data_IF_518172248473
#
_entry.id   IF_518172248473
#
_cell.length_a   1.000
_cell.length_b   1.000
_cell.length_c   1.000
_cell.angle_alpha   90.00
_cell.angle_beta   90.00
_cell.angle_gamma   90.00
#
_symmetry.space_group_name_H-M   'P 1'
#
loop_
_entity.id
_entity.type
_entity.pdbx_description
1 polymer ?
#
# COMPACT_ATOMS: atom_id res chain seq x y z
N UNK A 1 -5.19 13.24 -30.94
CA UNK A 1 -5.25 11.98 -29.83
C UNK A 1 -4.58 12.32 -28.31
N UNK A 2 -5.63 11.98 -27.63
CA UNK A 2 -5.84 11.94 -25.90
C UNK A 2 -4.33 11.64 -25.91
N UNK A 3 -3.27 11.96 -25.17
CA UNK A 3 -2.00 11.16 -24.70
C UNK A 3 -2.50 10.59 -23.50
N UNK A 4 -2.39 9.53 -23.78
CA UNK A 4 -2.48 8.61 -22.28
C UNK A 4 -1.86 8.31 -20.74
N UNK A 5 -2.29 9.75 -20.67
CA UNK A 5 -1.42 9.76 -18.95
C UNK A 5 -1.19 8.72 -18.23
N UNK A 6 -0.15 8.48 -18.50
CA UNK A 6 0.26 7.27 -17.41
C UNK A 6 -0.15 7.31 -15.81
N UNK A 7 -0.80 6.18 -15.98
CA UNK A 7 -1.70 5.92 -14.68
C UNK A 7 -0.81 4.87 -13.88
N UNK A 8 -0.83 5.34 -12.81
CA UNK A 8 -0.65 3.92 -11.63
C UNK A 8 -0.95 2.57 -11.47
N UNK A 9 -0.31 1.62 -11.86
CA UNK A 9 -1.08 0.18 -12.36
C UNK A 9 -0.01 -1.12 -11.24
N UNK A 10 -1.18 -2.00 -10.76
CA UNK A 10 -0.52 -3.21 -10.34
C UNK A 10 -0.67 -4.07 -11.67
N UNK A 11 0.74 -4.81 -11.84
CA UNK A 11 0.68 -5.74 -12.80
C UNK A 11 0.68 -6.73 -12.68
N UNK A 12 1.01 -7.30 -11.56
CA UNK A 12 1.27 -8.94 -10.77
C UNK A 12 1.16 -8.52 -9.42
N UNK A 13 0.73 -10.30 -9.43
CA UNK A 13 0.73 -10.25 -7.94
C UNK A 13 1.03 -11.99 -8.28
N UNK A 14 2.62 -12.31 -7.37
CA UNK A 14 3.01 -13.46 -7.79
C UNK A 14 3.59 -14.31 -5.88
N UNK A 15 3.11 -15.10 -5.37
CA UNK A 15 3.52 -15.68 -4.03
C UNK A 15 4.31 -16.86 -3.93
N UNK A 16 5.52 -17.31 -3.22
CA UNK A 16 6.46 -18.18 -3.27
C UNK A 16 6.23 -18.58 -1.44
N UNK A 17 5.68 -20.07 -1.46
CA UNK A 17 6.02 -20.28 -0.20
C UNK A 17 3.97 -19.88 0.62
N UNK A 18 3.68 -20.73 1.74
CA UNK A 18 2.55 -20.59 2.35
C UNK A 18 0.99 -21.31 1.43
N UNK A 19 -0.05 -20.32 1.79
CA UNK A 19 -0.95 -21.14 1.43
C UNK A 19 -1.39 -21.29 -0.13
N UNK A 20 -0.54 -19.90 -0.52
CA UNK A 20 -0.44 -19.35 -2.21
C UNK A 20 0.01 -19.67 -3.06
N UNK A 21 1.00 -20.77 -2.27
CA UNK A 21 2.47 -21.16 -3.17
C UNK A 21 2.14 -21.48 -4.03
N UNK A 22 3.05 -20.70 -5.63
CA UNK A 22 3.36 -20.59 -6.72
C UNK A 22 1.68 -20.01 -7.67
N UNK A 23 0.92 -19.15 -6.60
CA UNK A 23 0.39 -18.39 -7.75
C UNK A 23 0.99 -17.17 -8.47
N UNK A 24 0.65 -17.15 -9.77
CA UNK A 24 0.63 -15.81 -10.53
C UNK A 24 -0.81 -15.60 -10.90
N UNK A 25 -0.67 -14.28 -10.80
CA UNK A 25 -1.77 -13.15 -11.80
C UNK A 25 -0.98 -12.18 -12.17
N UNK A 26 -1.27 -11.74 -13.31
CA UNK A 26 -1.07 -11.00 -14.67
C UNK A 26 -2.45 -10.13 -14.42
N UNK A 27 -2.57 -8.77 -14.15
CA UNK A 27 -3.61 -8.31 -14.04
C UNK A 27 -4.15 -7.72 -15.11
N UNK A 28 -4.92 -6.98 -15.84
CA UNK A 28 -5.54 -6.01 -17.20
C UNK A 28 -5.63 -5.12 -16.53
N UNK A 29 -5.56 -3.62 -17.21
CA UNK A 29 -6.12 -2.87 -17.68
C UNK A 29 -7.59 -2.62 -17.02
N UNK A 30 -7.91 -2.05 -16.00
CA UNK A 30 -9.18 -1.10 -15.64
C UNK A 30 -9.25 -2.26 -14.70
N UNK A 31 -10.65 -3.00 -14.51
CA UNK A 31 -11.38 -3.72 -13.49
C UNK A 31 -11.19 -5.04 -13.85
N UNK A 32 -10.41 -5.79 -12.91
CA UNK A 32 -10.04 -7.11 -12.83
C UNK A 32 -10.95 -7.78 -11.86
N UNK A 33 -11.80 -8.82 -11.90
CA UNK A 33 -12.40 -9.36 -11.09
C UNK A 33 -12.18 -10.88 -10.25
N UNK A 34 -11.93 -11.26 -9.16
CA UNK A 34 -11.14 -12.40 -8.85
C UNK A 34 -12.44 -13.09 -7.98
N UNK A 35 -13.09 -14.57 -8.99
CA UNK A 35 -13.81 -14.78 -8.46
C UNK A 35 -13.76 -16.91 -8.34
N UNK A 36 -14.25 -17.05 -7.39
CA UNK A 36 -13.96 -18.68 -6.65
C UNK A 36 -14.51 -18.80 -5.29
N UNK A 37 -14.65 -20.22 -5.34
CA UNK A 37 -15.70 -20.70 -4.36
C UNK A 37 -15.26 -20.18 -2.66
N UNK A 38 -15.70 -20.66 -2.06
CA UNK A 38 -15.53 -20.20 -0.41
C UNK A 38 -14.08 -21.07 0.18
N UNK A 39 -12.87 -20.01 0.28
CA UNK A 39 -12.00 -20.66 0.83
C UNK A 39 -10.43 -20.84 -0.11
N UNK A 40 -11.25 -20.20 -1.50
CA UNK A 40 -10.04 -20.27 -2.51
C UNK A 40 -8.94 -19.28 -2.67
N UNK A 41 -8.96 -18.51 -1.62
CA UNK A 41 -7.79 -17.81 -1.08
C UNK A 41 -7.83 -16.15 -1.28
N UNK A 42 -9.39 -15.51 -2.38
CA UNK A 42 -9.61 -14.44 -3.31
C UNK A 42 -9.12 -13.17 -1.81
N UNK A 43 -9.99 -13.39 -0.65
CA UNK A 43 -9.38 -12.14 0.15
C UNK A 43 -7.64 -12.33 0.59
N UNK A 44 -7.30 -13.20 0.33
CA UNK A 44 -5.75 -13.56 0.78
C UNK A 44 -5.07 -12.89 0.00
N UNK A 45 -5.46 -12.89 -1.47
CA UNK A 45 -4.80 -12.36 -2.57
C UNK A 45 -4.34 -10.60 -2.62
N UNK A 46 -5.89 -10.15 -2.41
CA UNK A 46 -6.12 -9.26 -1.81
C UNK A 46 -5.30 -8.48 -1.02
N UNK A 47 -5.45 -9.19 0.60
CA UNK A 47 -4.67 -8.75 1.67
C UNK A 47 -3.03 -8.96 1.35
N UNK A 48 -2.91 -9.77 0.76
CA UNK A 48 -1.20 -9.64 0.72
C UNK A 48 -1.07 -8.66 -0.68
N UNK A 49 -1.76 -8.36 -1.56
CA UNK A 49 -1.10 -7.31 -2.25
C UNK A 49 -0.83 -5.75 -1.40
N UNK A 50 -1.97 -5.34 -0.45
CA UNK A 50 -1.84 -4.60 0.36
C UNK A 50 -1.00 -4.67 1.54
N UNK A 51 -0.39 -5.74 2.04
CA UNK A 51 0.54 -5.92 2.86
C UNK A 51 1.70 -5.51 2.01
N UNK A 52 1.79 -5.98 1.01
CA UNK A 52 3.44 -6.19 0.40
C UNK A 52 3.66 -4.53 0.01
N UNK A 53 2.13 -3.87 -1.01
CA UNK A 53 2.27 -2.24 -0.63
C UNK A 53 2.41 -1.60 0.59
N UNK A 54 2.43 -1.85 1.72
CA UNK A 54 2.20 -1.10 2.60
C UNK A 54 1.20 -0.08 2.73
N UNK A 55 -0.33 -0.71 2.48
CA UNK A 55 -1.22 0.13 2.28
C UNK A 55 -2.30 -0.42 3.31
N UNK A 56 -1.75 -1.00 4.26
CA UNK A 56 -2.67 -1.42 5.41
C UNK A 56 -3.50 -0.21 6.40
N UNK A 57 -4.48 -0.54 6.62
CA UNK A 57 -5.52 0.56 7.47
C UNK A 57 -4.17 1.39 8.67
N UNK A 58 -4.78 2.50 8.99
CA UNK A 58 -4.09 3.53 9.78
C UNK A 58 -3.92 2.55 11.28
N UNK A 59 -2.42 2.64 12.17
CA UNK A 59 -2.52 1.86 13.26
C UNK A 59 -3.17 2.68 14.11
N UNK A 60 -3.37 3.68 13.90
CA UNK A 60 -4.22 4.92 15.15
C UNK A 60 -5.85 4.52 15.04
N UNK A 61 -6.09 4.60 14.02
CA UNK A 61 -7.48 4.91 13.56
C UNK A 61 -7.97 3.21 13.74
N UNK A 62 -6.92 2.27 13.02
CA UNK A 62 -7.77 1.34 12.53
C UNK A 62 -7.06 0.07 12.68
N UNK A 63 -6.45 0.11 14.21
CA UNK A 63 -5.74 -0.86 14.82
C UNK A 63 -6.31 -2.41 14.84
N UNK A 64 -7.21 -2.56 15.19
CA UNK A 64 -7.92 -3.98 15.38
C UNK A 64 -7.97 -4.41 13.53
N UNK A 65 -8.53 -3.61 12.71
CA UNK A 65 -8.54 -4.13 10.92
C UNK A 65 -7.11 -4.64 10.68
N UNK A 66 -6.31 -3.99 11.37
CA UNK A 66 -4.64 -3.92 10.67
C UNK A 66 -4.40 -5.36 11.73
N UNK A 67 -4.42 -5.17 12.65
CA UNK A 67 -4.06 -6.74 13.78
C UNK A 67 -4.49 -7.98 12.54
N UNK A 68 -5.82 -7.70 12.54
CA UNK A 68 -6.64 -9.12 11.66
C UNK A 68 -5.86 -9.51 10.44
N UNK A 69 -5.88 -8.55 9.68
CA UNK A 69 -5.30 -8.19 8.43
C UNK A 69 -3.28 -8.62 8.52
N UNK A 70 -2.66 -8.47 9.38
CA UNK A 70 -1.38 -8.79 9.90
C UNK A 70 -1.42 -10.15 10.64
N UNK A 71 -2.66 -10.49 11.18
CA UNK A 71 -2.87 -11.92 11.61
C UNK A 71 -3.25 -13.05 10.04
N UNK A 72 -3.78 -12.98 9.52
CA UNK A 72 -4.08 -13.45 8.23
C UNK A 72 -2.66 -13.70 7.36
N UNK A 73 -2.20 -12.16 6.96
CA UNK A 73 -0.91 -12.77 6.58
C UNK A 73 -0.08 -13.84 7.14
N UNK A 74 0.05 -13.17 8.29
CA UNK A 74 0.92 -14.24 9.29
C UNK A 74 1.25 -15.83 9.18
N UNK A 75 -0.10 -16.25 9.38
CA UNK A 75 -0.82 -17.54 8.90
C UNK A 75 -0.58 -17.82 7.68
N UNK A 76 -1.07 -17.36 6.82
CA UNK A 76 -1.62 -17.81 5.44
C UNK A 76 -0.03 -18.01 4.48
N UNK A 77 0.96 -16.93 5.10
CA UNK A 77 2.74 -16.67 4.15
C UNK A 77 3.37 -17.89 5.14
N UNK A 78 3.02 -17.81 6.03
CA UNK A 78 4.19 -19.57 6.62
C UNK A 78 5.37 -19.18 6.17
N UNK A 79 6.18 -17.64 6.21
CA UNK A 79 7.54 -17.45 5.92
C UNK A 79 7.81 -17.70 4.51
N UNK A 80 6.92 -17.53 3.78
CA UNK A 80 7.07 -17.43 2.03
C UNK A 80 7.05 -15.47 1.80
N UNK A 81 7.18 -15.53 0.71
CA UNK A 81 7.20 -13.92 -0.11
C UNK A 81 6.61 -13.87 -1.03
N UNK A 82 5.76 -12.34 -1.11
CA UNK A 82 4.40 -12.26 -1.87
C UNK A 82 5.91 -10.96 -2.62
N UNK A 83 5.23 -11.28 -4.08
CA UNK A 83 6.14 -10.22 -5.23
C UNK A 83 4.70 -9.62 -5.56
N UNK A 84 4.86 -8.41 -6.32
CA UNK A 84 3.83 -7.17 -6.64
C UNK A 84 4.46 -6.37 -7.84
N UNK A 85 4.45 -6.83 -9.10
CA UNK A 85 4.74 -6.22 -9.67
C UNK A 85 4.01 -4.54 -9.78
N UNK A 86 4.58 -3.06 -9.99
CA UNK A 86 4.24 -2.06 -10.21
C UNK A 86 4.38 -1.37 -11.17
N UNK A 87 3.52 -0.51 -11.89
CA UNK A 87 3.95 0.81 -12.30
C UNK A 87 3.31 1.90 -11.95
N UNK A 88 5.10 2.77 -12.08
CA UNK A 88 4.45 3.97 -11.24
C UNK A 88 3.96 5.34 -12.57
N UNK A 89 3.89 6.23 -11.90
CA UNK A 89 2.98 7.60 -13.54
C UNK A 89 4.09 8.14 -14.25
N UNK A 90 5.47 8.09 -13.99
CA UNK A 90 6.14 8.36 -15.06
C UNK A 90 6.62 6.71 -16.02
N UNK A 91 5.77 6.26 -15.96
CA UNK A 91 6.18 4.68 -16.87
C UNK A 91 7.06 3.41 -16.33
N UNK A 92 7.51 3.56 -15.37
CA UNK A 92 8.40 3.10 -14.65
C UNK A 92 7.74 1.54 -14.24
N UNK A 93 8.47 0.76 -14.47
CA UNK A 93 8.23 -0.56 -13.78
C UNK A 93 9.49 -0.91 -12.63
N UNK A 94 8.44 -1.70 -11.17
CA UNK A 94 9.23 -2.45 -10.40
C UNK A 94 8.51 -3.27 -9.32
N UNK A 95 9.37 -4.14 -9.00
CA UNK A 95 9.14 -5.47 -8.00
C UNK A 95 8.77 -5.03 -6.76
N UNK A 96 7.66 -5.07 -5.65
CA UNK A 96 7.79 -5.05 -4.69
C UNK A 96 7.73 -6.52 -4.01
N UNK A 97 8.97 -6.61 -3.23
CA UNK A 97 8.67 -8.08 -2.49
C UNK A 97 9.05 -7.89 -0.98
N UNK A 98 8.22 -8.97 0.15
CA UNK A 98 8.10 -8.65 1.20
C UNK A 98 7.76 -9.66 1.88
N UNK A 99 8.34 -10.12 2.55
CA UNK A 99 8.35 -11.51 3.54
C UNK A 99 7.62 -10.77 4.90
N UNK A 100 7.03 -11.96 6.04
CA UNK A 100 6.06 -11.67 7.37
C UNK A 100 7.25 -10.62 7.69
N UNK A 101 6.85 -10.00 8.63
CA UNK A 101 8.05 -9.08 9.83
C UNK A 101 8.78 -8.07 9.00
N UNK A 102 8.74 -8.27 7.97
CA UNK A 102 10.05 -7.51 6.85
C UNK A 102 9.34 -6.74 6.74
N UNK A 103 10.51 -5.06 6.04
CA UNK A 103 10.23 -4.16 5.38
C UNK A 103 9.93 -4.39 4.01
N UNK A 104 9.51 -3.57 2.83
CA UNK A 104 9.44 -3.82 1.40
C UNK A 104 10.73 -3.33 0.89
N UNK A 105 10.87 -4.41 0.22
CA UNK A 105 12.03 -3.98 -0.93
C UNK A 105 11.35 -4.03 -2.58
N UNK A 106 11.62 -3.09 -2.36
CA UNK A 106 11.72 -2.16 -3.78
C UNK A 106 12.63 -2.31 -4.96
N UNK A 107 12.33 -3.18 -6.00
CA UNK A 107 13.44 -3.67 -7.35
C UNK A 107 13.37 -3.07 -9.10
N UNK A 108 14.08 -2.43 -9.27
CA UNK A 108 13.64 -1.64 -10.67
C UNK A 108 13.65 -3.33 -11.61
N UNK A 109 13.60 -2.46 -12.71
CA UNK A 109 13.63 -3.52 -13.80
C UNK A 109 14.53 -4.17 -14.13
N UNK A 110 15.88 -4.11 -13.21
CA UNK A 110 17.39 -4.56 -13.35
C UNK A 110 17.26 -5.12 -12.28
N UNK A 111 16.24 -5.56 -11.70
CA UNK A 111 16.47 -6.05 -9.76
C UNK A 111 17.40 -5.53 -9.27
N UNK A 112 17.97 -4.43 -9.56
CA UNK A 112 18.62 -3.80 -7.96
C UNK A 112 17.63 -3.14 -6.93
N UNK A 113 18.01 -3.19 -5.67
CA UNK A 113 17.29 -2.87 -4.74
C UNK A 113 17.24 -0.73 -4.65
N UNK A 114 16.47 -0.53 -4.80
CA UNK A 114 16.02 1.34 -4.83
C UNK A 114 16.04 1.38 -3.10
N UNK A 115 16.96 2.63 -2.85
CA UNK A 115 16.37 3.25 -1.24
C UNK A 115 15.37 4.11 -1.29
N UNK A 116 14.40 3.75 -2.09
CA UNK A 116 13.33 4.83 -2.11
C UNK A 116 12.17 3.62 -1.20
N UNK A 117 11.27 4.68 -0.64
CA UNK A 117 9.84 4.00 0.00
C UNK A 117 9.21 4.16 -0.15
N UNK A 118 8.10 2.97 -0.44
CA UNK A 118 6.76 3.60 -1.50
C UNK A 118 5.80 4.40 -0.59
N UNK A 119 6.17 5.03 0.53
CA UNK A 119 5.60 5.99 1.15
C UNK A 119 5.90 7.54 1.01
N UNK A 120 7.12 7.46 -0.08
CA UNK A 120 7.86 8.33 -0.36
C UNK A 120 6.73 8.96 -1.93
N UNK A 121 6.04 8.88 -2.79
CA UNK A 121 4.65 8.77 -3.56
C UNK A 121 5.17 8.11 -4.99
N UNK A 122 6.26 7.11 -4.84
CA UNK A 122 6.31 6.52 -5.74
C UNK A 122 5.28 5.85 -6.16
N UNK A 123 4.59 4.97 -5.31
CA UNK A 123 3.62 4.15 -5.96
C UNK A 123 2.42 4.09 -4.37
N UNK A 124 0.85 4.37 -5.02
CA UNK A 124 -0.03 4.42 -3.90
C UNK A 124 -1.37 3.49 -4.35
N UNK A 125 -1.80 2.77 -3.54
CA UNK A 125 -3.10 2.10 -3.93
C UNK A 125 -3.94 2.07 -2.08
N UNK A 126 -5.06 2.34 -2.99
CA UNK A 126 -6.03 2.33 -1.87
C UNK A 126 -6.99 0.70 -2.15
N UNK A 127 -6.35 0.27 -0.28
CA UNK A 127 -6.76 -1.21 -0.35
C UNK A 127 -8.51 -1.12 0.72
N UNK A 128 -9.41 -1.81 0.24
CA UNK A 128 -10.18 -2.30 0.96
C UNK A 128 -10.46 -3.72 1.10
N UNK A 129 -10.30 -4.18 2.65
CA UNK A 129 -10.59 -5.14 3.03
C UNK A 129 -12.18 -5.32 3.33
N UNK A 130 -12.08 -6.79 3.61
CA UNK A 130 -13.37 -7.65 3.66
C UNK A 130 -14.26 -6.90 4.47
N UNK A 131 -15.28 -6.16 4.09
CA UNK A 131 -16.01 -5.02 5.26
C UNK A 131 -15.83 -3.76 5.75
N UNK A 132 -14.44 -3.72 4.73
CA UNK A 132 -14.13 -1.95 5.14
C UNK A 132 -14.62 -0.90 4.99
N UNK A 133 -16.07 -0.81 3.42
CA UNK A 133 -16.72 0.25 3.30
C UNK A 133 -17.71 0.37 4.49
N UNK A 134 -18.45 -1.04 5.43
CA UNK A 134 -19.19 -0.77 6.57
C UNK A 134 -18.97 -0.13 7.62
N UNK A 135 -17.22 -0.62 8.12
CA UNK A 135 -16.22 -0.27 8.84
C UNK A 135 -16.13 1.44 8.77
N UNK A 136 -16.25 1.86 7.71
CA UNK A 136 -15.97 3.30 7.38
C UNK A 136 -17.24 4.11 7.41
N UNK A 137 -18.39 3.26 7.25
CA UNK A 137 -19.45 3.75 7.40
C UNK A 137 -20.11 4.71 8.80
N UNK A 138 -19.29 3.39 9.34
CA UNK A 138 -19.98 3.97 11.08
C UNK A 138 -18.76 4.83 11.90
N UNK A 139 -17.37 4.97 11.56
CA UNK A 139 -16.49 5.67 12.12
C UNK A 139 -16.45 6.85 11.98
N UNK A 140 -16.35 7.96 12.27
CA UNK A 140 -16.02 9.24 11.58
C UNK A 140 -14.79 9.21 11.66
N UNK A 141 -13.45 9.03 12.48
CA UNK A 141 -12.28 8.71 12.34
C UNK A 141 -11.63 8.59 10.85
N UNK A 142 -12.40 7.22 10.27
CA UNK A 142 -12.19 6.16 9.02
C UNK A 142 -12.57 7.64 7.90
N UNK A 143 -13.58 7.85 7.91
CA UNK A 143 -14.05 8.84 7.06
C UNK A 143 -13.44 9.87 6.46
N UNK A 144 -12.49 10.64 7.99
CA UNK A 144 -11.82 11.56 7.61
C UNK A 144 -10.33 10.97 7.22
N UNK A 145 -9.60 10.05 7.73
CA UNK A 145 -8.58 9.48 7.14
C UNK A 145 -8.77 8.97 5.56
N UNK A 146 -10.22 8.34 4.52
CA UNK A 146 -10.63 8.28 3.70
C UNK A 146 -10.36 9.80 3.01
N UNK A 147 -10.84 11.18 3.19
CA UNK A 147 -10.91 12.29 2.64
C UNK A 147 -9.76 12.70 3.14
N UNK A 148 -8.49 12.51 4.21
CA UNK A 148 -7.27 12.99 3.66
C UNK A 148 -6.34 12.03 3.09
N UNK A 149 -6.65 11.16 2.48
CA UNK A 149 -6.37 10.37 2.29
C UNK A 149 -6.52 10.50 0.95
N UNK A 150 -6.90 11.15 -0.22
CA UNK A 150 -7.57 11.97 -1.31
C UNK A 150 -6.60 13.13 -1.68
N UNK A 151 -6.72 14.01 -0.63
CA UNK A 151 -5.75 15.21 -0.49
C UNK A 151 -4.44 14.94 -0.05
N UNK A 152 -3.70 13.83 0.39
CA UNK A 152 -2.44 13.37 0.96
C UNK A 152 -1.60 14.01 0.98
N UNK A 153 -1.17 14.23 -0.45
CA UNK A 153 0.16 15.09 -1.03
C UNK A 153 0.20 16.90 -0.44
N UNK A 154 -1.04 17.64 -0.50
CA UNK A 154 -1.40 18.83 -0.70
C UNK A 154 -1.67 18.56 1.53
N UNK A 155 -1.72 17.92 2.19
CA UNK A 155 -1.45 17.82 3.44
C UNK A 155 -0.38 17.86 3.59
N UNK A 156 0.52 16.66 3.07
CA UNK A 156 1.88 16.65 3.61
C UNK A 156 2.62 17.72 3.29
N UNK A 157 2.75 18.41 2.38
CA UNK A 157 3.24 19.90 1.95
C UNK A 157 2.97 20.79 2.59
N UNK A 158 1.49 20.73 3.35
CA UNK A 158 1.23 21.87 4.68
C UNK A 158 1.76 21.82 6.03
N UNK A 159 1.58 20.53 6.40
CA UNK A 159 2.40 20.62 7.65
C UNK A 159 3.90 20.42 7.06
N UNK A 160 4.88 19.84 5.95
CA UNK A 160 5.96 20.46 6.11
C UNK A 160 6.70 21.56 6.19
N UNK A 161 5.08 22.75 5.77
CA UNK A 161 5.98 24.37 5.85
C UNK A 161 5.46 24.59 7.63
N UNK A 162 4.44 23.86 8.08
CA UNK A 162 4.07 24.35 9.73
C UNK A 162 5.56 23.79 10.03
N UNK A 163 6.02 22.94 9.59
CA UNK A 163 7.40 22.02 10.84
C UNK A 163 8.68 22.95 10.74
N UNK A 164 8.49 23.59 8.82
CA UNK A 164 9.30 24.23 9.04
C UNK A 164 9.33 26.20 10.03
N UNK A 165 8.39 26.38 9.91
CA UNK A 165 7.96 27.81 10.87
C UNK A 165 8.03 27.67 12.07
N UNK A 166 7.50 26.64 12.71
CA UNK A 166 7.92 26.15 13.86
C UNK A 166 9.62 26.12 14.53
N UNK A 167 10.07 25.30 13.42
CA UNK A 167 11.32 25.51 13.62
C UNK A 167 12.42 26.45 13.76
N UNK A 168 11.67 27.94 12.53
CA UNK A 168 12.29 29.10 12.65
C UNK A 168 12.07 29.66 13.83
N UNK A 169 10.70 29.93 14.33
CA UNK A 169 10.36 30.71 15.30
C UNK A 169 11.34 29.50 16.97
N UNK A 170 11.62 29.11 16.49
CA UNK A 170 12.17 28.21 18.09
C UNK A 170 14.06 29.01 18.09
N UNK A 171 14.40 28.91 16.97
CA UNK A 171 15.30 29.03 16.30
C UNK A 171 15.60 30.83 16.83
N UNK A 172 14.69 31.56 16.42
CA UNK A 172 14.51 32.99 16.36
C UNK A 172 14.29 33.39 18.30
N UNK A 173 13.87 32.29 19.40
CA UNK A 173 13.36 32.19 20.38
C UNK A 173 14.50 32.10 21.17
N UNK A 174 15.92 31.73 21.00
CA UNK A 174 17.03 31.44 21.15
C UNK A 174 17.97 32.41 20.98
N UNK A 175 17.67 33.75 20.32
CA UNK A 175 18.82 34.52 19.89
C UNK A 175 18.35 35.65 20.26
N UNK A 176 17.56 35.78 21.35
CA UNK A 176 16.93 37.05 22.22
C UNK A 176 17.41 36.66 23.46
#
# INVERSE_FOLDING_TARGET
>A
MRERRAVQRIDTLSVIGGFLDGLQISFGDGLNTVIGARGTGKTTAVEFIGYALDSLPSRQHAADERKRIETLVKRNLGGGRICVGIRARDGSTYNVTRSFGDEPIILDSENQPLSVNLKSGLFRADIFSQNAVESIADRPLFQLDLIDSFAGQQIADIFSREQQFISTLKANAHQI
#
